data_IF_435540846068
#
_entry.id   IF_435540846068
#
_cell.length_a   1.000
_cell.length_b   1.000
_cell.length_c   1.000
_cell.angle_alpha   90.00
_cell.angle_beta   90.00
_cell.angle_gamma   90.00
#
_symmetry.space_group_name_H-M   'P 1'
#
loop_
_entity.id
_entity.type
_entity.pdbx_description
1 polymer ?
#
# COMPACT_ATOMS: atom_id res chain seq x y z
N UNK A 1 -43.26 -15.39 32.94
CA UNK A 1 -41.71 -14.85 32.04
C UNK A 1 -41.67 -14.73 30.48
N UNK A 2 -41.21 -13.59 30.15
CA UNK A 2 -40.86 -13.78 28.73
C UNK A 2 -39.54 -13.69 28.25
N UNK A 3 -39.05 -15.03 27.96
CA UNK A 3 -37.29 -15.14 27.45
C UNK A 3 -37.64 -14.92 25.77
N UNK A 4 -37.27 -13.12 26.00
CA UNK A 4 -36.61 -12.75 24.58
C UNK A 4 -34.93 -13.45 24.45
N UNK A 5 -34.75 -14.59 23.72
CA UNK A 5 -33.69 -14.85 23.41
C UNK A 5 -33.02 -13.66 22.32
N UNK A 6 -32.14 -12.83 22.61
CA UNK A 6 -31.65 -11.67 22.17
C UNK A 6 -30.58 -12.51 20.90
N UNK A 7 -30.63 -12.64 19.42
CA UNK A 7 -30.06 -13.41 18.43
C UNK A 7 -28.40 -12.34 18.95
N UNK A 8 -27.89 -13.64 18.96
CA UNK A 8 -26.73 -12.86 19.33
C UNK A 8 -25.87 -11.94 17.72
N UNK A 9 -25.19 -10.79 18.32
CA UNK A 9 -25.07 -10.04 16.92
C UNK A 9 -23.86 -10.94 16.10
N UNK A 10 -24.24 -10.50 14.67
CA UNK A 10 -23.53 -11.03 13.65
C UNK A 10 -21.91 -10.77 13.65
N UNK A 11 -21.16 -11.95 13.00
CA UNK A 11 -20.07 -11.73 13.42
C UNK A 11 -19.21 -11.42 12.50
N UNK A 12 -19.15 -9.77 12.63
CA UNK A 12 -18.29 -9.30 11.30
C UNK A 12 -17.39 -10.19 10.71
N UNK A 13 -17.07 -10.10 9.34
CA UNK A 13 -15.70 -11.22 9.49
C UNK A 13 -13.96 -10.25 9.67
N UNK A 14 -13.12 -11.14 9.71
CA UNK A 14 -12.14 -10.22 10.11
C UNK A 14 -11.97 -9.50 8.91
N UNK A 15 -11.23 -8.56 9.41
CA UNK A 15 -10.89 -7.06 8.29
C UNK A 15 -9.69 -7.76 7.72
N UNK A 16 -10.22 -8.06 6.35
CA UNK A 16 -9.15 -8.60 5.75
C UNK A 16 -8.39 -7.29 5.66
N UNK A 17 -7.19 -6.91 5.34
CA UNK A 17 -5.99 -6.16 5.28
C UNK A 17 -5.92 -6.18 3.83
N UNK A 18 -6.40 -5.31 3.02
CA UNK A 18 -6.61 -5.11 1.71
C UNK A 18 -5.31 -4.77 1.47
N UNK A 19 -4.35 -5.29 1.23
CA UNK A 19 -2.67 -5.43 1.03
C UNK A 19 -2.53 -3.79 0.50
N UNK A 20 -2.83 -3.21 1.07
CA UNK A 20 -2.02 -1.71 0.22
C UNK A 20 -0.77 -1.55 -0.36
N UNK A 21 -0.03 -2.47 -0.24
CA UNK A 21 0.86 -2.63 -0.55
C UNK A 21 1.53 -2.91 -1.96
N UNK A 22 1.07 -2.70 -3.06
CA UNK A 22 1.61 -2.66 -4.35
C UNK A 22 2.07 -1.36 -4.93
N UNK A 23 3.67 -2.21 -5.34
CA UNK A 23 4.14 -1.07 -6.11
C UNK A 23 4.19 -0.76 -7.39
N UNK A 24 4.19 0.28 -7.90
CA UNK A 24 3.86 0.66 -9.66
C UNK A 24 4.74 0.26 -10.47
N UNK A 25 6.53 0.16 -9.47
CA UNK A 25 7.49 0.14 -10.62
C UNK A 25 7.72 -1.47 -11.18
N UNK A 26 7.45 -2.01 -10.20
CA UNK A 26 7.59 -3.72 -10.95
C UNK A 26 6.21 -4.04 -10.69
N UNK A 27 5.43 -3.42 -10.64
CA UNK A 27 3.79 -3.81 -10.60
C UNK A 27 3.80 -5.31 -10.09
N UNK A 28 3.76 -5.09 -8.70
CA UNK A 28 3.15 -6.29 -7.66
C UNK A 28 3.80 -6.00 -6.28
N UNK A 29 3.82 -6.69 -5.82
CA UNK A 29 3.56 -6.30 -4.05
C UNK A 29 4.98 -5.66 -3.21
N UNK A 30 4.70 -4.91 -2.88
CA UNK A 30 6.03 -4.16 -1.89
C UNK A 30 6.26 -5.56 -0.66
N UNK A 31 7.07 -5.71 -1.25
CA UNK A 31 8.38 -6.47 -0.42
C UNK A 31 9.52 -5.58 0.49
N UNK A 32 8.52 -5.76 1.86
CA UNK A 32 9.58 -5.00 2.91
C UNK A 32 10.02 -3.47 2.89
N UNK A 33 10.39 -2.41 2.68
CA UNK A 33 10.32 -1.36 3.00
C UNK A 33 9.55 -0.42 2.30
N UNK A 34 9.13 0.37 2.07
CA UNK A 34 8.67 1.23 1.31
C UNK A 34 9.08 2.85 1.40
N UNK A 35 9.07 3.04 0.23
CA UNK A 35 9.24 4.54 -0.57
C UNK A 35 8.39 5.06 -0.87
N UNK A 36 8.29 6.30 0.18
CA UNK A 36 6.58 6.81 0.01
C UNK A 36 7.49 8.32 -0.76
N UNK A 37 6.88 8.48 -2.18
CA UNK A 37 7.41 9.58 -2.98
C UNK A 37 7.09 10.97 -1.69
N UNK A 38 7.78 12.10 -1.73
CA UNK A 38 7.65 13.38 -1.13
C UNK A 38 6.61 14.23 -1.34
N UNK A 39 6.16 13.73 -2.97
CA UNK A 39 5.62 14.79 -3.70
C UNK A 39 4.06 14.71 -3.90
N UNK A 40 3.98 13.11 -4.19
CA UNK A 40 2.20 12.27 -4.42
C UNK A 40 2.01 11.66 -3.19
N UNK A 41 3.07 11.31 -2.10
CA UNK A 41 2.75 10.05 -1.25
C UNK A 41 2.09 9.13 -1.87
N UNK A 42 2.89 8.50 -3.05
CA UNK A 42 2.33 7.30 -3.44
C UNK A 42 3.94 6.30 -2.89
N UNK A 43 3.37 5.46 -2.84
CA UNK A 43 3.85 4.34 -1.96
C UNK A 43 4.81 3.29 -2.77
N UNK A 44 6.34 3.20 -2.98
CA UNK A 44 6.79 2.26 -3.71
C UNK A 44 7.56 1.34 -2.82
N UNK A 45 8.46 0.18 -3.41
CA UNK A 45 9.45 -0.24 -3.22
C UNK A 45 10.32 0.49 -2.79
N UNK A 46 11.38 0.31 -2.07
CA UNK A 46 12.59 0.62 -1.81
C UNK A 46 13.95 0.29 -2.78
N UNK A 47 13.78 -0.89 -2.89
CA UNK A 47 14.58 -0.91 -4.26
C UNK A 47 14.25 -0.56 -5.38
N UNK A 48 12.78 -0.10 -5.70
CA UNK A 48 12.15 0.23 -6.83
C UNK A 48 12.91 1.79 -7.18
N UNK A 49 12.83 2.85 -5.96
CA UNK A 49 13.11 3.72 -5.66
C UNK A 49 14.58 3.72 -6.13
N UNK A 50 15.09 2.97 -5.20
CA UNK A 50 16.70 2.98 -5.73
C UNK A 50 17.13 2.98 -7.62
N UNK A 51 16.44 1.58 -7.63
CA UNK A 51 16.80 1.52 -9.31
C UNK A 51 16.45 2.55 -10.20
N UNK A 52 15.07 3.21 -9.42
CA UNK A 52 14.47 4.48 -10.39
C UNK A 52 15.24 5.75 -10.32
N UNK A 53 16.25 6.06 -9.27
CA UNK A 53 17.18 7.11 -8.71
C UNK A 53 18.67 6.60 -9.91
N UNK A 54 19.43 5.40 -9.98
CA UNK A 54 19.81 4.94 -10.85
C UNK A 54 19.54 5.20 -12.14
N UNK A 55 18.48 5.10 -12.71
CA UNK A 55 18.03 5.46 -14.04
C UNK A 55 17.44 6.62 -13.92
N UNK A 56 17.76 7.58 -13.36
CA UNK A 56 17.33 8.75 -13.46
C UNK A 56 15.41 8.75 -13.74
N UNK A 57 15.00 7.46 -13.48
CA UNK A 57 13.28 7.61 -13.84
C UNK A 57 12.64 8.57 -12.76
N UNK A 58 11.44 9.24 -13.54
CA UNK A 58 10.26 9.39 -12.87
C UNK A 58 9.22 8.75 -12.09
N UNK A 59 8.93 9.06 -10.88
CA UNK A 59 7.95 9.03 -10.27
C UNK A 59 7.07 8.67 -10.81
N UNK A 60 6.09 7.53 -11.58
CA UNK A 60 4.75 7.10 -12.43
C UNK A 60 3.78 7.98 -12.21
N UNK A 61 3.88 8.67 -11.20
CA UNK A 61 1.64 9.04 -10.24
C UNK A 61 2.56 10.31 -10.84
N UNK A 62 3.64 11.38 -10.10
CA UNK A 62 3.34 12.43 -10.35
C UNK A 62 4.44 12.78 -11.10
N UNK A 63 5.16 12.36 -11.99
CA UNK A 63 6.49 12.34 -12.73
C UNK A 63 7.32 12.99 -12.23
N UNK A 64 8.02 12.89 -10.94
CA UNK A 64 8.76 13.61 -10.40
C UNK A 64 10.47 12.95 -10.23
N UNK A 65 11.35 13.31 -10.29
CA UNK A 65 12.42 12.52 -10.31
C UNK A 65 12.16 11.99 -8.76
N UNK A 66 12.64 10.36 -8.41
CA UNK A 66 12.44 9.91 -7.42
C UNK A 66 13.91 10.33 -6.83
N UNK A 67 13.94 11.33 -6.00
CA UNK A 67 15.32 12.00 -4.78
C UNK A 67 14.41 11.55 -3.63
N UNK A 68 15.43 10.54 -3.20
CA UNK A 68 14.94 9.94 -1.95
C UNK A 68 16.51 10.89 -0.80
#
# INVERSE_FOLDING_TARGET
MNDKKIPSPPVLPPKIKIKENFCLFHKGEIEGETYTCPKCGTKYCLKCAKKARSEAKLCVKCKQLVMM
#
